data_IF_024440688976
#
_entry.id   IF_024440688976
#
_cell.length_a   1.000
_cell.length_b   1.000
_cell.length_c   1.000
_cell.angle_alpha   90.00
_cell.angle_beta   90.00
_cell.angle_gamma   90.00
#
_symmetry.space_group_name_H-M   'P 1'
#
loop_
_entity.id
_entity.type
_entity.pdbx_description
1 polymer ?
#
# COMPACT_ATOMS: atom_id res chain seq x y z
N UNK A 1 -6.66 -2.17 -5.11
CA UNK A 1 -5.99 -1.11 -5.41
C UNK A 1 -5.62 0.15 -5.10
N UNK A 2 -4.17 0.26 -5.13
CA UNK A 2 -3.69 1.74 -4.16
C UNK A 2 -3.33 2.76 -5.42
N UNK A 3 -4.12 3.51 -5.41
CA UNK A 3 -3.87 5.08 -5.93
C UNK A 3 -2.93 6.29 -5.08
N UNK A 4 -1.75 6.61 -5.82
CA UNK A 4 -1.19 8.00 -5.68
C UNK A 4 -1.94 8.89 -6.16
N UNK A 5 -3.13 9.82 -5.54
CA UNK A 5 -3.73 10.45 -5.93
C UNK A 5 -3.76 11.62 -4.81
N UNK A 6 -2.94 12.10 -4.63
CA UNK A 6 -3.48 13.95 -4.07
C UNK A 6 -4.31 14.53 -4.18
N UNK A 7 -5.56 14.53 -3.40
CA UNK A 7 -6.81 14.91 -2.83
C UNK A 7 -7.25 16.04 -4.31
N UNK A 8 -8.53 16.35 -4.18
CA UNK A 8 -9.80 16.94 -4.80
C UNK A 8 -10.44 16.90 -6.03
N UNK A 9 -9.52 15.62 -6.39
CA UNK A 9 -10.55 14.79 -8.11
C UNK A 9 -10.37 13.76 -7.80
N UNK A 10 -10.99 12.96 -7.26
CA UNK A 10 -11.71 11.21 -7.34
C UNK A 10 -12.10 11.31 -8.86
N UNK A 11 -12.54 12.74 -9.41
CA UNK A 11 -13.16 12.17 -11.48
C UNK A 11 -11.87 11.89 -11.64
N UNK A 12 -11.89 10.32 -11.93
CA UNK A 12 -11.31 9.61 -12.38
C UNK A 12 -10.80 10.05 -14.37
N UNK A 13 -10.19 11.03 -14.33
CA UNK A 13 -9.95 11.37 -15.30
C UNK A 13 -8.02 11.23 -15.92
N UNK A 14 -8.02 9.94 -16.54
CA UNK A 14 -6.42 10.06 -16.79
C UNK A 14 -5.46 9.72 -16.16
N UNK A 15 -4.75 8.77 -16.30
CA UNK A 15 -3.73 8.60 -16.21
C UNK A 15 -2.94 8.28 -14.96
N UNK A 16 -3.64 7.21 -14.40
CA UNK A 16 -3.56 6.88 -12.59
C UNK A 16 -2.81 6.08 -13.09
N UNK A 17 -1.72 5.61 -12.93
CA UNK A 17 -1.18 4.24 -12.53
C UNK A 17 -1.33 3.51 -11.09
N UNK A 18 -1.68 2.18 -11.08
CA UNK A 18 -1.83 1.78 -9.85
C UNK A 18 -0.80 1.54 -8.96
N UNK A 19 -0.05 2.42 -7.89
CA UNK A 19 1.20 2.35 -7.38
C UNK A 19 1.15 0.29 -6.66
N UNK A 20 -0.22 0.11 -6.45
CA UNK A 20 -0.37 -0.95 -5.40
C UNK A 20 -1.19 -1.90 -5.99
N UNK A 21 -0.73 -3.15 -6.01
CA UNK A 21 -1.79 -4.09 -6.60
C UNK A 21 -1.83 -5.71 -5.48
N UNK A 22 -2.72 -5.68 -4.51
CA UNK A 22 -2.43 -7.02 -3.94
C UNK A 22 -4.06 -7.27 -3.80
N UNK A 23 -3.95 -8.90 -4.04
CA UNK A 23 -4.93 -9.72 -4.50
C UNK A 23 -5.18 -10.14 -2.79
N UNK A 24 -6.51 -10.36 -2.44
CA UNK A 24 -6.81 -10.79 -1.18
C UNK A 24 -7.38 -12.33 -0.91
N UNK A 25 -6.86 -13.24 -1.35
CA UNK A 25 -8.15 -14.69 -1.49
C UNK A 25 -8.50 -14.71 -0.35
N UNK A 26 -10.11 -14.75 0.13
CA UNK A 26 -10.90 -15.19 2.09
C UNK A 26 -11.49 -16.44 1.66
N UNK A 27 -10.78 -17.57 2.51
CA UNK A 27 -11.53 -18.91 2.68
C UNK A 27 -13.18 -18.61 3.60
N UNK A 28 -14.10 -19.00 3.14
CA UNK A 28 -15.28 -18.81 3.51
C UNK A 28 -15.77 -19.66 4.70
N UNK A 29 -14.96 -20.72 4.72
CA UNK A 29 -14.74 -21.34 5.75
C UNK A 29 -13.89 -21.78 6.89
N UNK A 30 -12.82 -21.53 6.35
CA UNK A 30 -11.92 -21.05 7.57
C UNK A 30 -11.70 -19.56 8.01
N UNK A 31 -12.48 -18.90 7.57
CA UNK A 31 -11.69 -17.45 7.19
C UNK A 31 -10.35 -16.61 7.48
N UNK A 32 -9.73 -17.92 6.76
CA UNK A 32 -8.85 -17.44 6.34
C UNK A 32 -8.05 -16.10 5.00
N UNK A 33 -7.53 -15.13 5.04
CA UNK A 33 -7.02 -14.55 4.61
C UNK A 33 -5.70 -14.42 3.89
N UNK A 34 -5.42 -14.57 2.46
CA UNK A 34 -4.46 -14.66 1.65
C UNK A 34 -4.14 -13.42 1.11
N UNK A 35 -2.82 -12.69 1.00
CA UNK A 35 -2.79 -11.19 0.63
C UNK A 35 -1.77 -11.51 -0.77
N UNK A 36 -1.67 -11.35 -1.74
CA UNK A 36 -0.54 -11.30 -2.65
C UNK A 36 -0.39 -10.43 -3.65
N UNK A 37 0.69 -9.98 -2.92
CA UNK A 37 1.28 -8.78 -3.91
C UNK A 37 1.23 -8.83 -5.38
N UNK A 38 1.15 -8.29 -6.65
CA UNK A 38 1.45 -7.96 -7.65
C UNK A 38 2.57 -6.89 -7.98
N UNK A 39 3.92 -7.34 -8.31
CA UNK A 39 5.06 -5.91 -8.48
C UNK A 39 4.30 -5.18 -9.73
N UNK A 40 4.21 -3.69 -9.72
CA UNK A 40 3.75 -2.98 -10.74
C UNK A 40 4.64 -2.67 -11.57
N UNK A 41 5.83 -2.92 -11.81
CA UNK A 41 6.57 -3.27 -12.80
C UNK A 41 6.59 -4.85 -13.44
N UNK A 42 5.95 -5.77 -13.33
CA UNK A 42 5.69 -7.19 -13.49
C UNK A 42 5.34 -6.69 -15.43
N UNK A 43 5.72 -6.98 -16.18
CA UNK A 43 5.46 -7.80 -17.31
C UNK A 43 4.28 -8.43 -17.93
N UNK A 44 3.20 -7.94 -18.00
CA UNK A 44 2.43 -8.89 -18.16
C UNK A 44 1.08 -8.50 -19.84
N UNK A 45 0.34 -8.95 -20.09
CA UNK A 45 -0.70 -8.72 -21.33
C UNK A 45 -1.88 -7.63 -20.55
N UNK A 46 -1.91 -6.23 -21.27
CA UNK A 46 -2.74 -5.48 -20.44
C UNK A 46 -4.33 -5.53 -21.31
N UNK A 47 -3.97 -6.57 -22.34
CA UNK A 47 -5.37 -6.36 -23.25
C UNK A 47 -4.84 -6.27 -24.65
N UNK A 48 -5.56 -7.01 -25.72
CA UNK A 48 -5.40 -7.11 -26.83
C UNK A 48 -3.94 -7.18 -27.25
N UNK A 49 -3.86 -8.43 -26.50
CA UNK A 49 -2.17 -8.83 -26.69
C UNK A 49 -1.27 -7.79 -26.55
N UNK A 50 -1.58 -6.15 -26.15
CA UNK A 50 -0.36 -5.30 -25.13
C UNK A 50 0.27 -6.22 -24.45
N UNK A 51 1.44 -6.21 -24.67
CA UNK A 51 2.21 -6.40 -22.96
C UNK A 51 2.96 -4.78 -22.70
N UNK A 52 2.77 -4.53 -21.28
CA UNK A 52 3.16 -3.60 -20.55
C UNK A 52 3.62 -4.15 -18.96
N UNK A 53 4.00 -3.00 -18.00
CA UNK A 53 3.90 -2.64 -16.60
C UNK A 53 2.31 -3.40 -16.31
N UNK A 54 2.52 -3.83 -15.26
CA UNK A 54 1.10 -4.42 -14.76
C UNK A 54 0.12 -3.16 -14.58
N UNK A 55 0.94 -1.98 -13.40
CA UNK A 55 0.55 -1.08 -13.37
C UNK A 55 -0.17 -0.01 -14.55
N UNK A 56 0.23 -0.41 -16.13
CA UNK A 56 -0.48 0.54 -16.57
C UNK A 56 -1.98 -0.07 -17.10
N UNK A 57 -2.55 -1.18 -16.88
CA UNK A 57 -3.92 -1.45 -16.71
C UNK A 57 -4.56 -0.51 -16.14
N UNK A 58 -4.45 -0.07 -15.21
CA UNK A 58 -5.58 0.57 -14.39
C UNK A 58 -5.83 1.88 -15.29
N UNK A 59 -4.59 2.55 -15.48
CA UNK A 59 -4.46 3.92 -16.65
C UNK A 59 -5.08 3.55 -17.87
N UNK A 60 -5.11 2.08 -18.44
CA UNK A 60 -5.73 2.03 -19.49
C UNK A 60 -7.60 1.87 -19.47
N UNK A 61 -7.95 1.60 -18.37
CA UNK A 61 -9.42 1.17 -18.31
C UNK A 61 -9.47 0.86 -17.12
N UNK A 62 -8.82 1.69 -15.67
CA UNK A 62 -9.53 1.29 -14.60
C UNK A 62 -9.39 0.39 -14.04
N UNK A 63 -10.33 0.19 -12.76
CA UNK A 63 -10.30 -1.02 -11.58
C UNK A 63 -10.43 -2.55 -12.99
N UNK A 64 -11.53 -2.59 -13.80
CA UNK A 64 -11.97 -3.43 -14.57
C UNK A 64 -10.78 -4.09 -15.62
N UNK A 65 -10.38 -3.01 -16.03
CA UNK A 65 -8.92 -3.58 -16.97
C UNK A 65 -7.82 -3.90 -15.90
N UNK A 66 -7.69 -3.95 -15.63
CA UNK A 66 -6.42 -4.40 -13.80
C UNK A 66 -7.04 -5.82 -13.98
N UNK A 67 -8.46 -5.81 -13.43
CA UNK A 67 -8.79 -7.31 -12.67
C UNK A 67 -9.22 -8.22 -14.45
N UNK A 68 -9.00 -7.37 -14.94
CA UNK A 68 -9.13 -8.40 -16.77
C UNK A 68 -7.63 -8.74 -16.78
N UNK A 69 -6.82 -7.83 -16.14
CA UNK A 69 -5.53 -8.25 -17.04
C UNK A 69 -4.95 -9.69 -15.58
N UNK A 70 -5.21 -9.29 -14.30
CA UNK A 70 -4.80 -10.12 -13.41
C UNK A 70 -5.54 -11.68 -13.46
N UNK A 71 -7.03 -11.58 -14.00
CA UNK A 71 -7.62 -12.92 -14.07
C UNK A 71 -6.66 -13.37 -15.84
N UNK A 72 -6.45 -12.29 -16.30
CA UNK A 72 -5.93 -13.19 -18.13
C UNK A 72 -4.69 -13.94 -17.53
N UNK A 73 -3.85 -12.89 -16.36
CA UNK A 73 -2.62 -13.24 -17.34
C UNK A 73 -2.77 -14.42 -15.76
N UNK A 74 -3.36 -14.44 -14.95
CA UNK A 74 -2.79 -15.35 -13.33
C UNK A 74 -3.64 -16.49 -13.65
N UNK A 75 -4.77 -16.91 -14.87
CA UNK A 75 -5.63 -17.61 -14.17
C UNK A 75 -6.77 -18.15 -13.58
N UNK A 76 -7.10 -16.92 -12.95
CA UNK A 76 -7.88 -16.27 -11.54
C UNK A 76 -9.53 -15.82 -11.75
N UNK A 77 -9.94 -15.76 -11.17
CA UNK A 77 -11.39 -15.23 -11.56
C UNK A 77 -12.07 -14.20 -10.11
N UNK A 78 -11.20 -13.01 -10.31
CA UNK A 78 -11.27 -11.76 -8.99
C UNK A 78 -12.76 -11.53 -9.92
N UNK A 79 -13.08 -11.22 -8.99
CA UNK A 79 -15.07 -10.55 -9.57
C UNK A 79 -15.11 -8.89 -8.60
N UNK A 80 -14.24 -8.43 -7.46
CA UNK A 80 -14.90 -7.68 -6.77
C UNK A 80 -13.56 -7.17 -6.59
N UNK A 81 -13.32 -5.77 -6.26
CA UNK A 81 -12.46 -4.76 -5.65
C UNK A 81 -12.47 -3.56 -5.11
N UNK A 82 -11.47 -3.29 -4.27
CA UNK A 82 -11.65 -1.68 -3.54
C UNK A 82 -10.22 -1.07 -3.80
N UNK A 83 -10.70 0.02 -4.14
CA UNK A 83 -9.94 1.10 -4.32
C UNK A 83 -9.67 2.21 -3.55
N UNK A 84 -7.97 2.20 -3.14
CA UNK A 84 -7.81 3.27 -2.14
C UNK A 84 -6.48 4.06 -2.38
N UNK A 85 -6.72 5.59 -1.86
CA UNK A 85 -6.14 6.69 -1.97
C UNK A 85 -5.55 6.47 -0.64
N UNK A 86 -4.27 7.37 -0.62
CA UNK A 86 -4.16 8.10 1.32
C UNK A 86 -4.75 8.52 2.47
N UNK A 87 -5.93 9.18 1.57
CA UNK A 87 -6.98 10.00 2.78
C UNK A 87 -7.75 8.85 3.32
N UNK A 88 -8.50 7.63 2.05
CA UNK A 88 -9.02 6.95 2.69
C UNK A 88 -8.09 6.06 3.40
N UNK A 89 -7.03 5.76 3.26
CA UNK A 89 -6.49 4.39 3.99
C UNK A 89 -6.21 4.95 5.31
N UNK A 90 -6.23 6.64 5.25
CA UNK A 90 -5.92 7.50 6.95
C UNK A 90 -6.62 7.36 7.42
N UNK A 91 -7.88 7.43 6.91
CA UNK A 91 -9.45 7.41 7.16
C UNK A 91 -9.60 6.05 8.15
N UNK A 92 -9.40 5.11 7.71
CA UNK A 92 -9.91 3.59 7.90
C UNK A 92 -9.39 3.23 8.91
N UNK A 93 -7.89 3.64 9.06
CA UNK A 93 -6.50 3.53 9.90
C UNK A 93 -7.27 4.38 11.29
N UNK A 94 -7.36 5.18 11.20
CA UNK A 94 -7.82 6.33 12.29
C UNK A 94 -9.46 5.81 12.70
N UNK A 95 -10.44 5.50 11.66
CA UNK A 95 -11.80 4.68 12.25
C UNK A 95 -11.37 3.87 13.15
N UNK A 96 -10.73 2.68 12.73
CA UNK A 96 -10.17 1.71 13.84
C UNK A 96 -9.27 1.76 15.19
N UNK A 97 -9.21 3.02 15.21
CA UNK A 97 -7.92 3.25 16.52
C UNK A 97 -6.66 3.41 16.44
N UNK A 98 -6.06 3.14 15.23
CA UNK A 98 -4.69 3.10 15.62
C UNK A 98 -4.68 1.77 15.08
N UNK A 99 -3.16 1.50 14.71
CA UNK A 99 -2.48 0.17 14.15
C UNK A 99 -1.12 0.16 15.19
N UNK A 100 -1.23 -1.40 16.01
CA UNK A 100 -0.02 -1.93 16.42
C UNK A 100 1.60 -2.34 15.48
N UNK A 101 2.29 -1.56 15.44
CA UNK A 101 3.11 -1.28 14.63
C UNK A 101 4.46 -2.33 15.04
N UNK A 102 4.99 -3.38 14.82
CA UNK A 102 6.67 -3.49 15.25
C UNK A 102 7.54 -2.66 13.95
N UNK A 103 8.33 -2.43 14.18
CA UNK A 103 9.64 -1.37 13.42
C UNK A 103 10.64 -1.51 13.61
N UNK A 104 11.73 -1.33 12.99
CA UNK A 104 13.04 -0.70 13.09
C UNK A 104 13.23 0.59 13.33
N UNK A 105 14.18 0.81 13.72
CA UNK A 105 14.93 2.04 13.79
C UNK A 105 14.90 2.58 12.58
N UNK A 106 15.55 2.18 11.04
CA UNK A 106 15.35 2.82 9.92
C UNK A 106 13.67 3.20 9.20
N UNK A 107 13.13 2.04 9.60
CA UNK A 107 11.83 2.65 9.50
C UNK A 107 10.51 3.23 10.18
N UNK A 108 11.33 3.78 11.37
CA UNK A 108 10.40 4.97 12.43
C UNK A 108 11.30 6.22 11.46
N UNK A 109 12.50 6.12 11.44
CA UNK A 109 13.05 7.75 10.54
C UNK A 109 12.74 8.04 9.31
N UNK A 110 12.42 6.61 8.09
CA UNK A 110 11.61 7.10 6.96
C UNK A 110 10.35 7.08 7.27
N UNK A 111 9.68 6.66 8.14
CA UNK A 111 8.54 7.29 8.31
C UNK A 111 7.89 8.22 8.17
N UNK A 112 8.84 8.99 9.87
CA UNK A 112 8.90 10.20 9.91
C UNK A 112 8.95 11.35 8.75
N UNK A 113 9.57 11.15 7.79
CA UNK A 113 9.92 11.48 7.07
C UNK A 113 8.96 11.56 6.27
N UNK A 114 8.17 10.37 5.59
CA UNK A 114 7.20 10.40 4.82
C UNK A 114 5.91 11.04 5.36
N UNK A 115 6.11 11.23 6.56
CA UNK A 115 4.77 12.12 7.59
C UNK A 115 4.27 13.11 6.95
N UNK A 116 5.54 14.07 6.53
CA UNK A 116 5.24 15.50 6.46
C UNK A 116 4.54 15.61 4.94
N UNK A 117 5.09 14.67 4.17
CA UNK A 117 4.18 14.24 2.77
C UNK A 117 2.43 14.27 2.58
N UNK A 118 2.82 13.17 3.44
CA UNK A 118 1.33 12.25 3.78
C UNK A 118 0.00 13.42 4.53
N UNK A 119 0.81 14.11 5.49
CA UNK A 119 -0.05 14.98 6.48
C UNK A 119 -0.21 16.01 5.91
N UNK A 120 1.06 16.67 4.17
CA UNK A 120 0.20 18.10 3.41
C UNK A 120 -0.79 16.95 2.45
N UNK A 121 -0.48 16.04 2.05
CA UNK A 121 -1.68 15.65 0.96
C UNK A 121 -3.41 14.92 1.54
N UNK A 122 -2.78 14.89 2.70
CA UNK A 122 -4.58 14.19 3.24
C UNK A 122 -5.56 15.51 4.22
N UNK A 123 -3.86 16.71 4.20
CA UNK A 123 -4.72 17.78 5.08
C UNK A 123 -4.85 17.42 6.75
N UNK A 124 -4.34 16.61 7.33
CA UNK A 124 -4.56 15.91 8.29
C UNK A 124 -2.94 16.57 9.31
N UNK A 125 -2.74 16.50 10.31
CA UNK A 125 -1.69 16.52 11.37
C UNK A 125 -1.41 15.29 11.78
N UNK A 126 0.19 15.76 12.01
CA UNK A 126 0.89 14.65 12.79
C UNK A 126 1.48 15.11 13.64
N UNK A 127 1.99 13.91 14.08
CA UNK A 127 3.10 13.98 15.26
C UNK A 127 4.06 13.09 15.11
N UNK A 128 5.41 13.40 14.69
CA UNK A 128 6.22 12.54 14.80
C UNK A 128 6.66 11.57 16.15
N UNK A 129 6.86 9.99 15.53
CA UNK A 129 7.48 9.14 16.51
C UNK A 129 8.83 9.72 17.34
N UNK A 130 9.12 9.60 18.44
CA UNK A 130 10.36 10.20 18.75
C UNK A 130 11.32 9.52 18.63
N UNK A 131 12.47 9.30 18.09
CA UNK A 131 13.41 8.47 17.91
C UNK A 131 14.39 7.79 18.95
N UNK A 132 14.20 6.16 19.67
CA UNK A 132 15.00 5.68 20.05
C UNK A 132 16.32 5.98 20.15
N UNK A 133 17.28 5.45 21.27
CA UNK A 133 18.47 5.59 21.31
C UNK A 133 19.22 4.52 19.81
N UNK A 134 19.80 5.07 18.63
CA UNK A 134 20.35 4.72 17.61
C UNK A 134 20.93 3.21 18.21
N UNK A 135 21.01 2.41 17.52
CA UNK A 135 21.20 0.62 17.82
C UNK A 135 22.85 0.38 16.85
N UNK A 136 23.17 -0.48 16.69
CA UNK A 136 24.02 -1.33 16.11
C UNK A 136 23.63 -1.49 14.67
N UNK A 137 22.59 -2.14 14.92
CA UNK A 137 21.70 -2.72 13.98
C UNK A 137 20.07 -1.84 13.65
N UNK A 138 20.17 -1.27 12.96
CA UNK A 138 19.29 -0.14 12.19
C UNK A 138 18.06 -0.89 11.66
N UNK A 139 18.17 -1.93 11.31
CA UNK A 139 17.47 -2.63 10.24
C UNK A 139 16.27 -3.66 11.22
N UNK A 140 16.68 -3.70 12.05
CA UNK A 140 16.38 -4.68 13.31
C UNK A 140 14.87 -4.09 13.34
N UNK A 141 13.78 -4.93 13.27
CA UNK A 141 12.73 -5.06 13.92
C UNK A 141 12.93 -4.90 16.00
N UNK A 142 12.54 -3.72 16.20
CA UNK A 142 12.63 -4.02 17.84
C UNK A 142 11.90 -3.25 18.46
N UNK A 143 10.98 -2.27 17.72
CA UNK A 143 10.16 -1.30 18.60
C UNK A 143 8.77 -1.05 18.26
N UNK A 144 8.04 -1.66 19.04
CA UNK A 144 6.58 -1.27 19.18
C UNK A 144 5.88 -0.32 19.35
N UNK A 145 5.12 0.43 18.54
CA UNK A 145 4.33 1.67 18.14
C UNK A 145 2.69 1.46 17.76
N UNK A 146 2.14 2.46 18.57
CA UNK A 146 0.80 2.63 17.51
C UNK A 146 0.71 3.70 17.28
N UNK A 147 0.21 3.41 15.64
CA UNK A 147 0.39 4.70 14.65
C UNK A 147 -1.15 4.71 14.27
N UNK A 148 -1.19 6.34 14.29
CA UNK A 148 -2.28 6.82 13.58
C UNK A 148 -2.50 6.67 12.19
N UNK A 149 -3.94 6.92 11.60
CA UNK A 149 -3.64 6.90 9.69
C UNK A 149 -2.48 7.61 9.47
N UNK A 150 -1.86 8.85 9.55
CA UNK A 150 -0.88 9.34 8.55
C UNK A 150 0.38 8.61 8.75
N UNK A 151 0.75 7.88 10.19
CA UNK A 151 1.76 7.10 10.04
C UNK A 151 2.19 6.14 9.70
N UNK A 152 0.98 5.80 9.70
CA UNK A 152 0.83 4.24 9.08
C UNK A 152 0.77 3.59 7.74
N UNK A 153 -0.17 5.18 7.17
CA UNK A 153 0.14 5.24 5.84
C UNK A 153 1.41 5.75 5.42
N UNK A 154 2.35 6.55 6.46
CA UNK A 154 3.91 7.04 5.61
C UNK A 154 4.20 5.50 5.79
N UNK A 155 4.05 4.92 6.95
CA UNK A 155 5.10 3.51 6.63
C UNK A 155 4.58 2.36 5.20
N UNK A 156 4.04 2.45 5.18
CA UNK A 156 3.29 1.94 3.44
C UNK A 156 4.33 2.60 2.58
N UNK A 157 4.53 3.93 2.34
CA UNK A 157 5.12 4.60 1.51
C UNK A 157 7.14 4.55 1.68
N UNK A 158 7.51 3.58 2.48
CA UNK A 158 8.79 3.74 3.13
C UNK A 158 9.56 2.56 1.69
N UNK A 159 10.61 3.64 1.17
CA UNK A 159 11.60 2.89 -0.20
C UNK A 159 12.57 2.56 0.00
N UNK A 160 13.53 3.46 0.94
CA UNK A 160 14.71 3.52 1.45
C UNK A 160 15.31 2.85 2.40
N UNK A 161 14.92 1.45 2.64
CA UNK A 161 15.40 0.34 3.43
C UNK A 161 16.71 -0.47 2.61
N UNK A 162 16.69 -1.93 3.13
CA UNK A 162 17.86 -2.72 2.50
C UNK A 162 17.02 -3.18 1.30
N UNK A 163 15.81 -3.55 1.52
CA UNK A 163 14.67 -4.47 1.05
C UNK A 163 14.39 -3.37 -0.10
N UNK A 164 14.26 -2.31 -0.49
CA UNK A 164 13.52 -1.66 -1.47
C UNK A 164 12.34 -1.61 -1.80
N UNK A 165 12.16 -1.56 -3.15
CA UNK A 165 10.27 -1.84 -3.66
C UNK A 165 9.60 -3.12 -3.07
N UNK A 166 10.49 -4.22 -2.69
CA UNK A 166 10.18 -5.61 -2.09
C UNK A 166 9.92 -5.12 -0.60
N UNK A 167 10.95 -4.34 -0.03
CA UNK A 167 9.93 -4.12 1.33
C UNK A 167 8.95 -3.20 1.39
N UNK A 168 9.01 -2.65 0.75
CA UNK A 168 7.35 -1.56 0.43
C UNK A 168 6.32 -2.49 0.22
N UNK A 169 6.04 -3.53 -0.77
CA UNK A 169 5.45 -4.19 -0.89
C UNK A 169 4.69 -5.01 0.34
N UNK A 170 6.11 -5.65 1.24
CA UNK A 170 5.58 -6.26 2.18
C UNK A 170 5.53 -5.56 3.65
N UNK A 171 5.83 -4.10 3.48
CA UNK A 171 5.06 -3.47 4.81
C UNK A 171 3.53 -3.03 4.29
N UNK A 172 3.24 -3.05 2.81
CA UNK A 172 1.72 -2.66 2.69
C UNK A 172 1.26 -4.04 2.49
N UNK A 173 1.39 -4.96 2.84
CA UNK A 173 0.53 -6.30 2.93
C UNK A 173 0.32 -6.29 5.00
N UNK A 174 1.15 -6.24 5.24
CA UNK A 174 1.30 -6.23 6.86
C UNK A 174 0.27 -5.05 7.70
N UNK A 175 0.27 -3.77 7.00
CA UNK A 175 -0.79 -2.87 7.55
C UNK A 175 -2.03 -3.89 7.09
N UNK A 176 -2.37 -4.09 5.69
CA UNK A 176 -3.48 -4.59 4.88
C UNK A 176 -4.07 -5.91 6.00
N UNK A 177 -3.05 -6.22 6.15
CA UNK A 177 -3.22 -7.38 6.99
C UNK A 177 -3.93 -7.15 8.83
N UNK A 178 -3.30 -6.36 8.89
CA UNK A 178 -4.20 -6.19 10.14
C UNK A 178 -5.80 -5.14 10.60
N UNK A 179 -5.87 -5.09 9.28
CA UNK A 179 -7.56 -4.58 8.84
C UNK A 179 -8.26 -5.41 8.63
N UNK A 180 -7.68 -7.02 8.72
CA UNK A 180 -8.49 -8.09 8.69
C UNK A 180 -8.87 -8.69 9.93
#
# INVERSE_FOLDING_TARGET
>A
FGLDARSENMKFAGNKNSDTMIIASVNNDTKDVKLVSVYRDTLLNIGNDMYSKANAAYAAGDAEQAITMLNTNLDLNITDYATVNFDALVTIIDDLGGLDMDMSYAEIVHMNNYCVETSEAVGKDYTPIELPEKPEDEEKIQYTYHLNGVQATSYCRIRYTASLDMGRTERQRRVLGMLF
#
